data_IF_429065798458
#
_entry.id   IF_429065798458
#
_cell.length_a   1.000
_cell.length_b   1.000
_cell.length_c   1.000
_cell.angle_alpha   90.00
_cell.angle_beta   90.00
_cell.angle_gamma   90.00
#
_symmetry.space_group_name_H-M   'P 1'
#
loop_
_entity.id
_entity.type
_entity.pdbx_description
1 polymer ?
#
# COMPACT_ATOMS: atom_id res chain seq x y z
N UNK A 1 7.19 15.76 4.63
CA UNK A 1 6.32 16.18 3.84
C UNK A 1 6.82 16.59 2.19
N UNK A 2 6.34 15.53 1.32
CA UNK A 2 6.14 15.40 0.06
C UNK A 2 7.04 16.39 -0.68
N UNK A 3 7.87 16.91 -1.31
CA UNK A 3 7.88 18.04 -2.30
C UNK A 3 7.41 18.52 -3.44
N UNK A 4 7.68 19.38 -3.72
CA UNK A 4 6.46 20.33 -5.12
C UNK A 4 6.01 18.58 -6.61
N UNK A 5 6.96 17.97 -6.75
CA UNK A 5 6.78 16.71 -7.66
C UNK A 5 5.96 15.61 -7.38
N UNK A 6 5.49 15.72 -5.83
CA UNK A 6 5.00 14.62 -5.54
C UNK A 6 5.48 13.31 -4.76
N UNK A 7 6.76 12.94 -4.98
CA UNK A 7 7.44 12.35 -3.99
C UNK A 7 8.53 12.93 -3.31
N UNK A 8 9.16 11.93 -2.51
CA UNK A 8 11.00 11.98 -1.57
C UNK A 8 11.09 11.08 -2.26
N UNK A 9 12.62 11.10 -2.83
CA UNK A 9 13.50 10.17 -3.25
C UNK A 9 15.25 10.21 -2.49
N UNK A 10 15.04 10.77 -1.54
CA UNK A 10 16.33 10.80 -0.89
C UNK A 10 16.83 11.95 -1.25
N UNK A 11 16.69 12.37 -2.40
CA UNK A 11 17.75 13.85 -2.63
C UNK A 11 18.35 14.60 -2.08
N UNK A 12 17.35 14.97 -0.96
CA UNK A 12 17.77 15.67 -0.08
C UNK A 12 19.20 15.26 1.08
N UNK A 13 19.43 14.03 0.14
CA UNK A 13 20.59 12.79 1.14
C UNK A 13 20.19 12.61 2.85
N UNK A 14 18.93 12.84 3.11
CA UNK A 14 18.53 12.15 4.13
C UNK A 14 18.86 10.74 4.77
N UNK A 15 18.86 10.18 3.54
CA UNK A 15 19.20 8.66 3.70
C UNK A 15 18.32 7.62 4.22
N UNK A 16 17.13 7.91 4.75
CA UNK A 16 16.02 7.36 5.56
C UNK A 16 14.87 8.32 5.59
N UNK A 17 13.83 7.45 5.47
CA UNK A 17 12.69 7.79 5.62
C UNK A 17 12.06 7.20 7.23
N UNK A 18 11.54 8.26 8.04
CA UNK A 18 10.76 7.52 9.02
C UNK A 18 9.49 7.92 9.65
N UNK A 19 8.61 6.54 9.61
CA UNK A 19 7.10 6.78 10.08
C UNK A 19 6.87 6.12 11.03
N UNK A 20 6.75 6.84 12.33
CA UNK A 20 6.42 6.00 13.41
C UNK A 20 7.63 4.66 14.49
N UNK A 21 7.57 3.85 14.00
CA UNK A 21 8.45 2.82 14.57
C UNK A 21 9.09 1.99 13.54
N UNK A 22 9.12 3.16 12.13
CA UNK A 22 9.51 2.77 11.01
C UNK A 22 10.80 2.94 10.51
N UNK A 23 11.78 2.34 10.09
CA UNK A 23 12.86 3.36 9.34
C UNK A 23 13.05 2.39 7.89
N UNK A 24 12.86 3.42 6.74
CA UNK A 24 12.70 3.04 5.46
C UNK A 24 13.64 3.37 4.92
N UNK A 25 15.37 2.44 4.77
CA UNK A 25 16.36 3.00 3.77
C UNK A 25 15.67 3.50 2.80
N UNK A 26 16.92 4.73 2.41
CA UNK A 26 17.09 5.00 0.84
C UNK A 26 18.67 5.52 0.96
N UNK A 27 19.19 5.27 -0.56
CA UNK A 27 20.53 5.31 -0.92
C UNK A 27 20.19 5.88 -2.47
N UNK A 28 20.87 7.50 -2.09
CA UNK A 28 20.30 8.74 -3.61
C UNK A 28 22.05 8.50 -3.68
N UNK A 29 22.59 8.94 -5.03
CA UNK A 29 23.69 8.86 -5.78
C UNK A 29 23.51 10.19 -6.23
N UNK A 30 24.33 10.95 -6.05
CA UNK A 30 24.19 12.26 -6.61
C UNK A 30 25.28 12.27 -7.97
N UNK A 31 25.70 11.70 -7.66
CA UNK A 31 26.70 11.84 -9.75
C UNK A 31 25.78 11.08 -10.67
N UNK A 32 25.14 10.33 -10.62
CA UNK A 32 24.10 9.54 -11.74
C UNK A 32 22.47 9.79 -11.18
N UNK A 33 22.56 10.68 -10.54
CA UNK A 33 20.57 11.21 -10.26
C UNK A 33 20.01 10.22 -9.63
N UNK A 34 19.81 9.09 -9.18
CA UNK A 34 19.52 7.79 -9.29
C UNK A 34 19.40 7.38 -7.63
N UNK A 35 18.07 6.35 -7.08
CA UNK A 35 17.75 6.51 -6.02
C UNK A 35 17.90 4.75 -5.76
N UNK A 36 18.22 3.91 -4.31
CA UNK A 36 17.89 2.56 -4.26
C UNK A 36 17.44 2.60 -2.61
N UNK A 37 16.50 1.33 -2.56
CA UNK A 37 16.01 1.65 -1.31
C UNK A 37 14.48 1.84 -1.34
N UNK A 38 13.86 3.02 -0.55
CA UNK A 38 12.70 3.48 -0.70
C UNK A 38 12.74 5.10 -1.09
N UNK A 39 11.29 5.16 -1.63
CA UNK A 39 10.83 6.67 -2.27
C UNK A 39 9.33 6.76 -1.75
N UNK A 40 8.82 7.46 -1.23
CA UNK A 40 7.83 8.21 -0.83
C UNK A 40 7.08 8.71 -1.84
N UNK A 41 5.50 8.84 -2.20
CA UNK A 41 5.15 8.83 -3.25
C UNK A 41 3.33 9.19 -2.97
N UNK A 42 2.93 10.52 -3.98
CA UNK A 42 1.51 10.59 -3.76
C UNK A 42 1.89 10.59 -5.37
N UNK A 43 2.28 10.04 -6.41
CA UNK A 43 1.90 10.42 -7.88
C UNK A 43 0.93 9.57 -8.22
N UNK A 44 -0.13 10.06 -9.08
CA UNK A 44 -1.34 9.02 -9.61
C UNK A 44 -1.41 8.73 -10.95
N UNK A 45 -0.54 9.13 -11.47
CA UNK A 45 -0.12 8.51 -12.91
C UNK A 45 -0.51 6.87 -12.96
N UNK A 46 -0.95 6.44 -13.16
CA UNK A 46 -1.48 4.57 -14.08
C UNK A 46 -1.11 4.59 -14.87
N UNK A 47 -0.63 5.18 -15.93
CA UNK A 47 -0.66 5.32 -17.57
C UNK A 47 0.52 5.01 -18.03
N UNK A 48 1.48 5.72 -17.60
CA UNK A 48 2.63 5.98 -17.98
C UNK A 48 3.83 4.64 -17.45
N UNK A 49 4.28 3.89 -18.61
CA UNK A 49 4.83 3.06 -18.21
C UNK A 49 6.45 3.06 -18.72
N UNK A 50 6.79 3.57 -18.09
CA UNK A 50 8.60 4.47 -18.31
C UNK A 50 9.17 5.22 -16.99
N UNK A 51 10.41 4.63 -17.42
CA UNK A 51 11.15 5.31 -16.12
C UNK A 51 10.64 6.39 -15.28
N UNK A 52 10.14 7.23 -16.34
CA UNK A 52 9.94 8.73 -16.19
C UNK A 52 8.50 8.85 -15.01
N UNK A 53 7.52 7.93 -14.60
CA UNK A 53 7.09 7.41 -13.70
C UNK A 53 7.30 6.16 -12.71
N UNK A 54 8.52 6.31 -12.42
CA UNK A 54 8.83 5.09 -11.42
C UNK A 54 8.20 5.56 -10.19
N UNK A 55 7.64 6.50 -9.96
CA UNK A 55 7.10 6.86 -8.76
C UNK A 55 5.17 6.24 -8.30
N UNK A 56 4.77 5.74 -9.33
CA UNK A 56 3.51 6.08 -9.45
C UNK A 56 2.99 4.42 -9.25
N UNK A 57 1.84 4.20 -8.51
CA UNK A 57 1.32 3.07 -8.53
C UNK A 57 0.16 2.66 -9.45
N UNK A 58 0.04 1.60 -9.62
CA UNK A 58 -0.57 0.95 -11.01
C UNK A 58 -2.38 1.42 -10.78
N UNK A 59 -2.39 1.43 -9.69
CA UNK A 59 -4.60 1.81 -9.22
C UNK A 59 -4.58 3.51 -9.00
N UNK A 60 -3.35 4.25 -8.93
CA UNK A 60 -3.57 5.69 -9.36
C UNK A 60 -3.70 5.98 -7.92
N UNK A 61 -3.80 5.51 -6.33
CA UNK A 61 -3.88 6.22 -5.57
C UNK A 61 -3.59 5.25 -4.48
N UNK A 62 -3.27 5.49 -3.35
CA UNK A 62 -2.69 4.41 -1.83
C UNK A 62 -3.59 4.31 -1.00
N UNK A 63 -3.42 3.18 -0.30
CA UNK A 63 -4.39 2.80 -0.25
C UNK A 63 -4.92 2.81 0.95
N UNK A 64 -4.12 3.51 1.88
CA UNK A 64 -5.16 4.52 3.02
C UNK A 64 -4.26 5.81 3.31
N UNK A 65 -4.88 7.15 3.42
CA UNK A 65 -4.54 8.29 2.97
C UNK A 65 -4.19 8.89 1.95
N UNK A 66 -2.81 9.77 1.43
CA UNK A 66 -2.80 10.35 0.48
C UNK A 66 -1.16 9.87 0.13
N UNK A 67 -0.18 9.04 0.79
CA UNK A 67 0.77 8.61 0.24
C UNK A 67 0.87 7.16 0.43
N UNK A 68 2.24 6.78 -0.39
CA UNK A 68 2.46 5.81 -0.20
C UNK A 68 4.25 5.83 -0.97
N UNK A 69 4.55 3.88 0.15
CA UNK A 69 5.87 3.54 -0.47
C UNK A 69 6.48 3.05 -1.75
N UNK A 70 6.94 3.10 -2.67
CA UNK A 70 7.92 2.79 -3.47
C UNK A 70 9.08 2.06 -3.62
N UNK A 71 9.31 1.17 -3.34
CA UNK A 71 10.74 -0.28 -3.22
C UNK A 71 11.23 -0.31 -4.40
N UNK A 72 12.82 -0.32 -4.49
CA UNK A 72 13.35 -0.12 -5.43
C UNK A 72 14.85 -0.87 -4.88
N UNK A 73 15.61 -1.35 -5.51
CA UNK A 73 16.86 -2.26 -5.58
C UNK A 73 16.98 -2.06 -3.57
N UNK A 74 17.15 -2.89 -3.63
CA UNK A 74 18.08 -3.15 -2.25
C UNK A 74 17.49 -2.23 -0.59
N UNK A 75 15.79 -2.32 -1.40
CA UNK A 75 14.69 -1.78 -0.23
C UNK A 75 14.93 -2.73 1.11
N UNK A 76 14.83 -2.04 2.26
CA UNK A 76 14.86 -2.75 4.00
C UNK A 76 13.97 -1.96 4.49
N UNK A 77 13.26 -2.12 5.47
CA UNK A 77 12.61 -1.80 6.80
C UNK A 77 13.12 -1.88 7.72
N UNK A 78 13.47 -1.08 8.48
CA UNK A 78 14.37 -1.55 10.12
C UNK A 78 13.32 -1.43 11.25
N UNK A 79 13.10 -1.77 12.25
CA UNK A 79 12.61 -1.77 13.57
C UNK A 79 12.87 -2.49 14.87
N UNK A 80 12.09 -1.93 16.16
CA UNK A 80 12.36 -3.14 17.16
C UNK A 80 11.84 -3.95 16.81
N UNK A 81 12.56 -5.42 17.49
CA UNK A 81 12.25 -6.61 17.76
C UNK A 81 10.81 -6.54 18.03
N UNK A 82 9.87 -7.28 16.67
CA UNK A 82 8.80 -7.66 16.67
C UNK A 82 8.04 -8.31 16.02
N UNK A 83 7.18 -9.05 15.56
CA UNK A 83 6.12 -9.08 14.84
C UNK A 83 5.41 -8.83 13.72
N UNK A 84 5.20 -8.72 12.80
CA UNK A 84 4.85 -8.08 11.85
C UNK A 84 3.41 -8.59 11.52
N UNK A 85 1.91 -7.94 11.28
CA UNK A 85 0.71 -8.77 10.62
C UNK A 85 1.30 -8.77 8.92
N UNK A 86 1.71 -7.54 8.34
CA UNK A 86 1.62 -7.49 7.03
C UNK A 86 1.69 -6.23 6.45
N UNK A 87 1.43 -5.91 5.04
CA UNK A 87 1.23 -4.63 4.58
C UNK A 87 0.16 -4.87 3.12
N UNK A 88 -0.32 -3.94 2.70
CA UNK A 88 -0.71 -3.46 1.58
C UNK A 88 0.39 -3.89 0.44
N UNK A 89 0.18 -4.49 -1.10
CA UNK A 89 0.96 -4.59 -2.09
C UNK A 89 0.62 -4.22 -3.49
N UNK A 90 1.03 -3.59 -4.32
CA UNK A 90 0.44 -3.34 -5.61
C UNK A 90 1.69 -3.04 -6.31
N UNK A 91 1.64 -3.30 -7.84
CA UNK A 91 2.28 -3.39 -8.52
C UNK A 91 2.61 -1.66 -8.72
N UNK A 92 4.07 -1.37 -8.67
CA UNK A 92 4.80 0.27 -9.51
C UNK A 92 3.91 0.55 -11.20
N UNK A 93 3.83 1.86 -11.40
CA UNK A 93 2.69 2.34 -12.81
C UNK A 93 4.34 1.36 -13.80
N UNK A 94 5.48 1.65 -14.22
CA UNK A 94 6.40 1.38 -14.38
C UNK A 94 6.08 -0.04 -14.83
N UNK A 95 6.39 -1.01 -13.76
CA UNK A 95 6.38 -2.26 -13.62
C UNK A 95 5.42 -2.52 -14.40
N UNK A 96 4.22 -2.37 -14.16
CA UNK A 96 2.56 -2.87 -14.50
C UNK A 96 2.68 -2.66 -15.94
N UNK A 97 3.16 -1.97 -16.45
CA UNK A 97 2.73 -1.71 -18.24
C UNK A 97 3.73 -1.53 -18.55
N UNK A 98 5.02 -2.55 -18.08
CA UNK A 98 6.00 -3.41 -18.79
C UNK A 98 5.34 -4.27 -18.96
N UNK A 99 5.34 -5.18 -17.96
CA UNK A 99 4.30 -6.35 -17.85
C UNK A 99 3.37 -6.73 -18.79
N UNK A 100 2.15 -5.42 -18.77
CA UNK A 100 1.33 -5.38 -19.48
C UNK A 100 1.73 -5.32 -21.00
N UNK A 101 2.50 -4.67 -21.73
CA UNK A 101 2.34 -3.91 -23.20
C UNK A 101 3.79 -4.43 -23.53
N UNK A 102 4.88 -4.75 -23.12
CA UNK A 102 6.13 -4.74 -23.05
C UNK A 102 6.74 -3.34 -23.55
N UNK A 103 8.31 -3.49 -23.09
CA UNK A 103 8.82 -2.03 -23.64
C UNK A 103 10.64 -2.59 -24.38
N UNK A 104 10.98 -1.80 -24.08
CA UNK A 104 12.53 -1.73 -25.16
C UNK A 104 13.38 -3.09 -24.41
N UNK A 105 13.16 -3.14 -23.27
CA UNK A 105 14.17 -4.45 -22.42
C UNK A 105 12.93 -5.72 -21.82
N UNK A 106 11.91 -5.39 -21.43
CA UNK A 106 10.56 -6.08 -20.97
C UNK A 106 9.92 -6.60 -21.74
N UNK A 107 9.73 -8.57 -21.43
CA UNK A 107 8.55 -8.46 -22.52
C UNK A 107 7.01 -8.89 -22.42
N UNK A 108 6.23 -7.92 -23.19
CA UNK A 108 5.16 -8.59 -22.96
C UNK A 108 4.67 -9.84 -22.14
N UNK A 109 3.86 -9.87 -20.70
CA UNK A 109 4.06 -11.42 -20.09
C UNK A 109 2.42 -11.98 -20.86
N UNK A 110 2.55 -13.44 -20.85
CA UNK A 110 1.23 -13.88 -21.44
C UNK A 110 2.02 -14.09 -23.07
N UNK A 111 2.98 -13.52 -23.90
CA UNK A 111 3.13 -13.37 -25.00
C UNK A 111 2.24 -12.88 -25.90
N UNK A 112 2.35 -12.88 -27.09
CA UNK A 112 1.31 -12.54 -28.18
C UNK A 112 -0.18 -13.98 -27.99
N UNK A 113 0.07 -14.56 -27.65
CA UNK A 113 -0.82 -15.61 -27.55
C UNK A 113 -1.73 -16.06 -26.13
N UNK A 114 -0.90 -14.97 -25.28
CA UNK A 114 -1.09 -15.32 -23.89
C UNK A 114 -0.65 -16.83 -23.04
N UNK A 115 0.03 -17.67 -23.61
CA UNK A 115 0.43 -18.88 -23.25
C UNK A 115 1.71 -19.11 -22.27
N UNK A 116 2.41 -17.70 -22.94
CA UNK A 116 4.17 -17.79 -22.11
C UNK A 116 3.45 -17.47 -20.42
N UNK A 117 4.30 -18.61 -19.92
CA UNK A 117 4.32 -19.20 -18.35
C UNK A 117 5.16 -17.73 -17.69
N UNK A 118 4.54 -16.70 -17.73
CA UNK A 118 5.17 -15.35 -16.69
C UNK A 118 5.16 -15.12 -15.27
N UNK A 119 5.69 -14.88 -14.90
CA UNK A 119 5.49 -14.58 -13.08
C UNK A 119 6.53 -13.16 -12.99
N UNK A 120 6.31 -12.37 -11.71
CA UNK A 120 6.84 -11.50 -11.24
C UNK A 120 6.27 -11.55 -10.12
N UNK A 121 8.09 -11.78 -8.93
CA UNK A 121 7.61 -12.30 -7.69
C UNK A 121 8.27 -11.04 -6.66
N UNK A 122 7.80 -10.89 -5.64
CA UNK A 122 8.36 -10.06 -4.54
C UNK A 122 8.42 -11.14 -3.26
N UNK A 123 9.72 -11.50 -2.60
CA UNK A 123 10.34 -12.17 -1.55
C UNK A 123 10.39 -11.12 -0.10
N UNK A 124 9.77 -11.53 0.78
CA UNK A 124 10.07 -10.34 1.84
C UNK A 124 10.66 -11.46 2.79
N UNK A 125 12.09 -11.29 3.35
CA UNK A 125 13.07 -12.15 3.93
C UNK A 125 12.95 -11.52 5.33
N UNK A 126 12.30 -11.96 6.15
CA UNK A 126 12.57 -11.65 7.66
C UNK A 126 14.10 -12.10 8.09
N UNK A 127 14.62 -10.94 9.13
CA UNK A 127 15.51 -10.26 9.81
C UNK A 127 15.71 -10.41 10.98
N UNK A 128 16.73 -10.91 11.67
CA UNK A 128 17.28 -11.01 13.10
C UNK A 128 18.24 -10.28 12.82
N UNK A 129 18.96 -8.70 13.34
CA UNK A 129 20.20 -8.59 12.77
C UNK A 129 21.19 -8.47 11.51
N UNK A 130 21.50 -9.83 11.31
CA UNK A 130 22.20 -9.61 9.94
C UNK A 130 21.63 -11.29 9.74
N UNK A 131 21.17 -12.32 10.49
CA UNK A 131 20.51 -13.55 9.84
C UNK A 131 19.25 -13.29 9.21
N UNK A 132 19.19 -14.03 8.31
CA UNK A 132 17.94 -14.50 7.82
C UNK A 132 16.96 -15.83 8.32
N UNK A 133 16.10 -15.01 8.62
CA UNK A 133 14.86 -16.23 10.02
C UNK A 133 14.01 -17.29 9.15
N UNK A 134 13.50 -16.36 8.14
CA UNK A 134 12.59 -17.10 7.14
C UNK A 134 12.21 -15.69 5.98
N UNK A 135 11.35 -16.36 4.86
CA UNK A 135 11.29 -15.45 3.92
C UNK A 135 9.35 -15.64 3.63
N UNK A 136 8.75 -14.98 2.53
CA UNK A 136 7.67 -15.52 1.99
C UNK A 136 7.51 -14.95 0.63
N UNK A 137 6.75 -15.05 -0.37
CA UNK A 137 6.75 -14.88 -1.89
C UNK A 137 5.34 -14.18 -2.03
N UNK A 138 5.32 -13.53 -2.70
CA UNK A 138 4.30 -12.97 -3.08
C UNK A 138 4.27 -12.52 -5.13
N UNK A 139 3.33 -12.66 -5.72
CA UNK A 139 3.33 -12.81 -6.80
C UNK A 139 2.51 -11.72 -7.25
N UNK A 140 2.80 -10.62 -7.85
CA UNK A 140 2.50 -9.15 -8.64
C UNK A 140 1.76 -9.61 -10.07
N UNK A 141 2.97 -10.71 -10.22
CA UNK A 141 2.00 -11.34 -11.88
C UNK A 141 2.40 -12.67 -11.87
N UNK A 142 1.41 -13.24 -12.51
CA UNK A 142 1.19 -15.11 -12.44
C UNK A 142 0.44 -15.54 -13.90
N UNK A 143 1.13 -16.37 -14.79
CA UNK A 143 0.82 -16.36 -16.02
C UNK A 143 1.05 -18.13 -16.31
N UNK A 144 1.24 -18.31 -14.59
CA UNK A 144 1.28 -19.78 -14.69
C UNK A 144 -0.34 -20.82 -14.78
N UNK A 145 -1.24 -20.29 -14.74
CA UNK A 145 -2.10 -21.13 -14.70
C UNK A 145 -2.73 -22.05 -15.91
N UNK A 146 -3.13 -23.09 -15.51
CA UNK A 146 -3.76 -24.33 -16.65
C UNK A 146 -4.71 -23.20 -17.18
N UNK A 147 -5.99 -22.39 -16.95
CA UNK A 147 -6.76 -21.55 -17.33
C UNK A 147 -6.17 -20.43 -17.26
N UNK A 148 -6.03 -19.67 -18.38
CA UNK A 148 -5.52 -18.42 -18.66
C UNK A 148 -5.94 -17.27 -18.64
N UNK A 149 -7.75 -17.23 -17.80
CA UNK A 149 -8.52 -16.88 -17.41
C UNK A 149 -8.29 -16.31 -15.90
N UNK A 150 -7.24 -16.74 -15.26
CA UNK A 150 -7.04 -16.55 -13.88
C UNK A 150 -5.59 -16.23 -14.21
N UNK A 151 -5.20 -15.84 -15.47
CA UNK A 151 -3.69 -15.08 -15.03
C UNK A 151 -4.17 -13.27 -15.25
N UNK A 152 -2.62 -13.14 -14.17
CA UNK A 152 -2.92 -11.67 -13.74
C UNK A 152 -2.12 -10.82 -13.90
N UNK A 153 -2.14 -9.56 -13.84
CA UNK A 153 -0.35 -8.48 -13.19
C UNK A 153 -1.49 -7.95 -12.20
N UNK A 154 -1.15 -7.74 -10.89
CA UNK A 154 -1.88 -7.12 -9.72
C UNK A 154 -2.15 -5.61 -10.43
N UNK A 155 -3.19 -5.38 -10.08
CA UNK A 155 -3.65 -3.55 -10.40
C UNK A 155 -4.32 -3.02 -9.28
N UNK A 156 -4.62 -3.87 -8.04
CA UNK A 156 -5.38 -3.17 -6.86
C UNK A 156 -4.35 -3.57 -5.88
N UNK A 157 -4.58 -3.06 -4.56
CA UNK A 157 -4.08 -3.20 -3.88
C UNK A 157 -4.37 -4.05 -2.71
N UNK A 158 -3.46 -5.49 -2.66
CA UNK A 158 -3.54 -6.36 -2.01
C UNK A 158 -3.08 -6.64 -0.92
N UNK A 159 -3.17 -7.62 0.22
CA UNK A 159 -2.56 -7.47 1.72
C UNK A 159 -1.76 -8.75 1.53
N UNK A 160 -0.69 -8.77 1.81
CA UNK A 160 0.40 -9.16 2.45
C UNK A 160 0.73 -9.48 3.78
N UNK A 161 0.24 -10.74 4.05
CA UNK A 161 0.23 -11.65 5.38
C UNK A 161 1.79 -11.77 6.16
N UNK A 162 2.59 -11.31 6.76
CA UNK A 162 3.47 -11.57 7.05
C UNK A 162 3.70 -12.50 8.53
N UNK A 163 2.78 -12.23 8.98
CA UNK A 163 2.51 -13.43 10.46
C UNK A 163 3.20 -13.89 10.38
N UNK A 164 3.80 -15.10 9.87
CA UNK A 164 4.64 -16.59 10.00
C UNK A 164 5.84 -16.53 9.76
N UNK A 165 6.43 -14.67 9.16
CA UNK A 165 8.02 -14.73 9.81
C UNK A 165 7.95 -14.57 11.23
N UNK A 166 7.16 -14.99 12.38
CA UNK A 166 7.49 -14.50 14.04
C UNK A 166 8.34 -13.27 13.78
N UNK A 167 8.96 -13.56 15.19
CA UNK A 167 9.84 -11.86 15.70
C UNK A 167 11.36 -11.74 14.58
N UNK A 168 11.42 -10.30 14.03
CA UNK A 168 11.78 -9.71 12.99
C UNK A 168 12.27 -8.41 14.26
N UNK A 169 13.61 -8.03 12.93
CA UNK A 169 13.76 -6.66 13.29
C UNK A 169 14.13 -5.88 12.03
N UNK A 170 14.70 -6.53 10.79
CA UNK A 170 14.35 -5.87 9.38
C UNK A 170 13.30 -6.99 8.67
N UNK A 171 12.92 -6.39 7.84
CA UNK A 171 12.77 -6.74 6.29
C UNK A 171 13.56 -6.71 5.35
N UNK A 172 13.65 -7.60 4.55
CA UNK A 172 14.24 -6.81 3.44
C UNK A 172 13.69 -7.83 2.27
N UNK A 173 13.51 -6.88 1.17
CA UNK A 173 13.02 -7.58 -0.36
C UNK A 173 14.09 -7.56 -1.46
N UNK A 174 13.79 -9.03 -2.17
CA UNK A 174 14.45 -9.41 -3.44
C UNK A 174 12.94 -9.26 -4.44
N UNK A 175 13.24 -9.14 -5.79
CA UNK A 175 12.71 -9.05 -6.98
C UNK A 175 13.10 -10.59 -7.32
N UNK A 176 11.74 -11.18 -7.90
CA UNK A 176 12.55 -12.33 -9.01
C UNK A 176 11.50 -11.98 -9.82
N UNK A 177 12.10 -12.38 -11.43
CA UNK A 177 10.68 -12.44 -12.68
C UNK A 177 11.42 -13.26 -13.15
N UNK A 178 10.36 -14.06 -14.63
CA UNK A 178 10.43 -14.73 -15.57
C UNK A 178 11.57 -14.58 -16.59
N UNK A 179 10.77 -12.82 -16.55
CA UNK A 179 12.05 -12.22 -18.01
C UNK A 179 13.21 -11.99 -17.22
N UNK A 180 14.19 -12.50 -18.05
CA UNK A 180 15.52 -12.54 -17.51
C UNK A 180 16.15 -12.53 -19.15
N UNK A 181 17.14 -11.46 -18.99
CA UNK A 181 18.02 -11.36 -19.84
C UNK A 181 19.68 -11.63 -19.61
N UNK A 182 20.69 -11.01 -20.17
CA UNK A 182 21.98 -11.04 -20.04
C UNK A 182 22.69 -10.28 -18.80
N UNK A 183 21.45 -8.96 -18.96
CA UNK A 183 22.54 -8.15 -17.30
C UNK A 183 21.57 -8.63 -16.47
N UNK A 184 20.40 -9.67 -16.32
CA UNK A 184 19.71 -9.50 -15.21
C UNK A 184 18.48 -9.90 -15.80
N UNK A 185 17.66 -9.62 -14.48
CA UNK A 185 15.83 -9.30 -14.65
C UNK A 185 15.47 -7.73 -15.56
N UNK A 186 14.44 -8.28 -16.42
CA UNK A 186 14.37 -7.08 -17.22
C UNK A 186 12.86 -6.21 -17.05
N UNK A 187 11.83 -7.04 -16.27
CA UNK A 187 11.00 -6.62 -15.74
C UNK A 187 11.41 -5.16 -14.74
N UNK A 188 10.77 -4.23 -14.82
CA UNK A 188 11.15 -3.26 -13.94
C UNK A 188 10.63 -3.13 -11.77
N UNK A 189 12.10 -3.80 -11.47
CA UNK A 189 12.16 -3.84 -10.38
C UNK A 189 11.27 -3.14 -8.86
N UNK A 190 9.78 -2.83 -9.15
CA UNK A 190 10.01 -1.72 -8.17
C UNK A 190 8.01 -2.71 -8.06
N UNK A 191 7.97 -2.00 -6.77
CA UNK A 191 6.78 -2.41 -6.29
C UNK A 191 5.92 -1.26 -5.60
N UNK A 192 4.87 -1.08 -5.02
CA UNK A 192 4.27 0.04 -3.87
C UNK A 192 4.15 -0.88 -2.95
N UNK A 193 4.01 -0.06 -1.88
CA UNK A 193 3.56 -0.85 -0.15
C UNK A 193 3.06 0.09 0.55
N UNK A 194 2.01 -0.12 1.49
CA UNK A 194 1.41 0.46 2.23
C UNK A 194 0.81 0.20 3.47
N UNK A 195 0.04 0.60 4.15
CA UNK A 195 -0.12 0.46 5.76
C UNK A 195 0.78 -0.79 6.06
N UNK A 196 2.46 -0.55 7.06
CA UNK A 196 2.41 -1.91 7.09
C UNK A 196 2.12 -1.91 8.73
N UNK A 197 1.71 -3.03 8.76
CA UNK A 197 1.12 -3.28 10.47
C UNK A 197 1.94 -4.18 11.11
N UNK A 198 1.69 -3.87 12.83
CA UNK A 198 2.63 -4.42 13.49
C UNK A 198 0.98 -5.41 14.39
N UNK A 199 1.84 -6.78 14.90
CA UNK A 199 0.51 -7.61 15.91
C UNK A 199 1.40 -7.16 17.22
N UNK A 200 1.24 -5.82 17.45
CA UNK A 200 0.97 -4.94 18.52
C UNK A 200 -0.34 -6.00 20.04
N UNK A 201 0.10 -6.81 20.14
CA UNK A 201 -0.78 -7.99 21.29
C UNK A 201 -0.76 -6.57 22.37
N UNK A 202 0.20 -6.03 22.46
CA UNK A 202 0.27 -4.87 23.70
C UNK A 202 -1.57 -3.96 23.40
N UNK A 203 -2.26 -4.08 24.39
CA UNK A 203 -3.16 -3.05 24.78
C UNK A 203 -2.53 -1.73 24.53
N UNK A 204 -2.19 -1.18 23.70
CA UNK A 204 -1.97 0.14 23.92
C UNK A 204 -3.11 1.16 23.26
N UNK A 205 -3.39 1.80 24.58
CA UNK A 205 -4.12 2.56 24.43
C UNK A 205 -3.80 3.88 23.77
N UNK A 206 -3.26 3.75 23.12
CA UNK A 206 -2.08 4.97 22.57
C UNK A 206 -2.67 5.50 20.91
N UNK A 207 -3.60 6.58 21.13
CA UNK A 207 -3.88 7.12 19.99
C UNK A 207 -4.78 6.11 18.90
N UNK A 208 -5.64 6.06 18.69
CA UNK A 208 -6.47 5.98 17.49
C UNK A 208 -6.96 7.01 17.72
N UNK A 209 -6.54 7.72 16.24
CA UNK A 209 -6.73 8.87 15.69
C UNK A 209 -8.41 8.28 15.80
N UNK A 210 -9.16 8.63 16.86
CA UNK A 210 -10.66 8.09 16.49
C UNK A 210 -11.38 9.39 15.98
N UNK A 211 -12.32 8.45 14.64
CA UNK A 211 -13.08 9.94 14.50
C UNK A 211 -14.17 10.73 15.43
N UNK A 212 -13.83 12.00 15.35
CA UNK A 212 -14.77 12.73 16.66
C UNK A 212 -16.42 13.04 15.77
N UNK A 213 -17.35 12.11 16.49
CA UNK A 213 -18.27 12.73 15.82
C UNK A 213 -19.24 12.92 17.03
N UNK A 214 -19.52 14.22 16.91
CA UNK A 214 -20.27 15.02 17.76
C UNK A 214 -21.69 15.64 17.30
N UNK A 215 -22.48 15.66 18.57
CA UNK A 215 -23.19 15.50 19.34
C UNK A 215 -23.54 13.52 19.39
N UNK A 216 -22.74 13.22 20.06
CA UNK A 216 -23.28 11.45 20.11
C UNK A 216 -23.55 11.18 21.50
N UNK A 217 -25.01 10.83 22.25
CA UNK A 217 -26.14 10.50 20.73
C UNK A 217 -26.59 11.99 20.13
N UNK A 218 -27.27 11.69 19.28
CA UNK A 218 -27.13 12.04 17.90
C UNK A 218 -29.17 12.84 17.68
N UNK A 219 -29.39 13.76 17.99
CA UNK A 219 -30.66 14.26 17.66
C UNK A 219 -30.90 14.54 15.88
N UNK A 220 -30.42 15.41 15.52
CA UNK A 220 -30.68 15.58 13.86
C UNK A 220 -29.33 15.69 12.93
N UNK A 221 -28.59 16.07 13.25
CA UNK A 221 -27.01 16.45 12.94
C UNK A 221 -26.00 15.56 13.91
N UNK A 222 -24.80 15.42 13.20
CA UNK A 222 -23.42 15.33 13.91
C UNK A 222 -22.24 15.88 13.24
N UNK A 223 -21.54 16.02 13.51
CA UNK A 223 -20.20 16.50 13.02
C UNK A 223 -19.20 15.84 12.76
N UNK A 224 -18.35 15.53 11.91
CA UNK A 224 -16.88 14.81 11.62
C UNK A 224 -16.02 15.47 11.81
N UNK A 225 -15.02 14.94 12.03
CA UNK A 225 -13.25 15.65 12.71
C UNK A 225 -12.69 15.27 11.54
N UNK A 226 -12.78 14.56 10.53
CA UNK A 226 -12.13 14.50 9.39
C UNK A 226 -12.59 14.29 7.99
N UNK A 227 -11.92 14.11 6.94
CA UNK A 227 -12.72 14.31 5.87
C UNK A 227 -12.47 12.72 5.21
N UNK A 228 -13.46 12.38 4.25
CA UNK A 228 -13.50 11.52 3.60
C UNK A 228 -14.80 10.67 3.11
N UNK A 229 -14.56 9.03 2.80
CA UNK A 229 -16.09 8.57 2.64
C UNK A 229 -16.40 8.02 3.69
N UNK A 230 -17.83 8.71 4.10
CA UNK A 230 -18.68 8.29 5.26
C UNK A 230 -19.81 7.07 4.86
N UNK A 231 -20.02 6.04 5.22
CA UNK A 231 -20.74 4.87 5.69
C UNK A 231 -21.87 5.20 7.19
N UNK A 232 -23.10 4.90 7.01
CA UNK A 232 -23.78 4.94 7.77
C UNK A 232 -24.01 3.30 7.92
N UNK A 233 -24.32 2.32 8.95
CA UNK A 233 -25.18 1.19 9.14
C UNK A 233 -26.02 1.08 10.11
N UNK A 234 -26.79 0.15 10.18
CA UNK A 234 -27.95 -0.22 11.46
C UNK A 234 -27.23 -1.04 11.64
N UNK A 235 -27.95 -1.60 12.94
CA UNK A 235 -27.21 -3.26 13.57
C UNK A 235 -27.42 -4.14 12.99
N UNK A 236 -28.13 -4.48 11.68
CA UNK A 236 -27.95 -5.48 10.68
C UNK A 236 -26.71 -5.78 9.80
N UNK A 237 -26.40 -4.85 9.88
CA UNK A 237 -25.06 -4.31 8.74
C UNK A 237 -25.65 -3.95 7.48
N UNK A 238 -26.99 -3.44 7.93
CA UNK A 238 -27.40 -2.81 6.53
C UNK A 238 -27.18 -1.13 5.94
N UNK A 239 -26.34 -1.06 4.97
CA UNK A 239 -26.02 0.24 4.56
C UNK A 239 -26.96 1.22 4.31
N UNK A 240 -27.49 2.79 5.56
CA UNK A 240 -28.19 3.37 4.87
C UNK A 240 -28.10 4.95 4.32
N UNK A 241 -26.76 4.75 4.62
CA UNK A 241 -26.34 6.27 4.16
C UNK A 241 -24.79 6.08 3.47
N UNK A 242 -24.51 6.78 2.38
CA UNK A 242 -23.03 7.04 2.68
C UNK A 242 -22.86 8.07 1.40
N UNK A 243 -21.90 9.55 1.88
CA UNK A 243 -21.25 10.57 1.13
C UNK A 243 -20.19 10.70 1.88
N UNK A 244 -19.64 11.26 0.74
CA UNK A 244 -18.70 12.31 0.99
C UNK A 244 -18.40 13.47 1.63
N UNK A 245 -17.75 13.75 2.49
CA UNK A 245 -17.99 14.62 3.69
C UNK A 245 -16.39 15.13 3.95
N UNK A 246 -16.36 16.65 4.38
CA UNK A 246 -15.04 17.27 4.96
C UNK A 246 -14.80 17.64 6.28
N UNK A 247 -13.75 17.30 6.93
CA UNK A 247 -13.66 17.83 8.57
C UNK A 247 -14.55 18.98 8.64
N UNK A 248 -15.42 19.06 9.86
CA UNK A 248 -16.12 19.86 10.07
C UNK A 248 -17.84 20.30 9.79
N UNK A 249 -18.22 18.78 8.84
CA UNK A 249 -19.38 19.45 7.83
C UNK A 249 -20.37 18.71 8.94
N UNK A 250 -21.50 18.81 8.41
CA UNK A 250 -22.41 18.66 9.10
C UNK A 250 -23.24 17.22 8.33
N UNK A 251 -23.73 16.50 9.64
CA UNK A 251 -24.12 14.81 8.40
C UNK A 251 -25.66 15.08 9.11
N UNK A 252 -26.38 14.84 8.06
CA UNK A 252 -27.96 15.53 9.06
C UNK A 252 -28.58 13.98 8.68
N UNK A 253 -29.22 13.25 9.97
CA UNK A 253 -29.73 12.55 10.44
C UNK A 253 -31.23 12.16 10.46
N UNK A 254 -31.89 13.34 10.28
CA UNK A 254 -33.11 12.92 10.56
C UNK A 254 -34.20 12.32 10.28
N UNK A 255 -33.69 11.31 8.81
CA UNK A 255 -34.17 10.67 8.43
C UNK A 255 -33.88 9.01 8.88
N UNK A 256 -33.43 9.42 9.75
CA UNK A 256 -33.11 7.58 10.54
C UNK A 256 -34.11 7.56 12.10
N UNK A 257 -34.55 6.59 11.86
CA UNK A 257 -35.12 6.52 13.64
C UNK A 257 -34.15 6.28 14.46
N UNK A 258 -34.81 6.20 15.43
CA UNK A 258 -34.10 6.14 17.07
C UNK A 258 -33.48 4.86 17.12
N UNK A 259 -32.36 4.87 17.41
CA UNK A 259 -31.58 3.47 17.29
C UNK A 259 -30.03 3.87 17.35
N UNK A 260 -29.25 2.50 17.57
CA UNK A 260 -27.98 2.64 17.26
C UNK A 260 -27.42 2.90 15.75
N UNK A 261 -26.61 2.53 15.54
CA UNK A 261 -25.76 3.42 14.06
C UNK A 261 -24.57 3.31 14.38
N UNK A 262 -23.88 2.49 13.19
CA UNK A 262 -22.28 2.20 13.06
C UNK A 262 -22.02 3.41 11.62
N UNK A 263 -20.85 4.31 12.36
CA UNK A 263 -20.65 5.24 11.12
C UNK A 263 -19.07 4.86 10.72
N UNK A 264 -18.64 4.71 9.42
CA UNK A 264 -17.37 4.54 9.04
C UNK A 264 -16.82 5.53 8.53
N UNK A 265 -15.89 5.91 8.58
CA UNK A 265 -15.26 6.99 7.74
C UNK A 265 -13.66 6.48 7.71
N UNK A 266 -13.33 5.98 6.65
CA UNK A 266 -11.93 5.39 5.83
C UNK A 266 -11.65 3.91 6.82
N UNK A 267 -10.94 3.96 7.58
CA UNK A 267 -10.54 2.83 8.36
C UNK A 267 -11.37 2.76 9.57
N UNK A 268 -11.81 3.72 10.04
CA UNK A 268 -12.70 4.16 11.45
C UNK A 268 -14.34 3.77 11.62
N UNK A 269 -13.95 3.14 12.29
CA UNK A 269 -16.21 2.72 12.71
C UNK A 269 -16.46 3.55 14.02
N UNK A 270 -17.34 4.13 14.24
CA UNK A 270 -18.14 4.66 15.57
C UNK A 270 -19.32 4.51 15.56
N UNK A 271 -19.79 3.77 16.95
CA UNK A 271 -20.92 4.11 16.90
C UNK A 271 -21.90 5.47 17.65
N UNK A 272 -22.87 5.42 17.25
CA UNK A 272 -23.69 6.64 17.38
C UNK A 272 -24.83 6.38 17.97
N UNK A 273 -25.29 6.84 18.43
CA UNK A 273 -27.15 6.71 19.18
C UNK A 273 -28.37 8.20 18.75
N UNK A 274 -29.07 7.15 18.03
CA UNK A 274 -29.91 8.52 17.29
C UNK A 274 -31.43 8.32 18.30
N UNK A 275 -31.22 9.48 18.85
CA UNK A 275 -32.59 10.16 19.73
C UNK A 275 -33.70 10.20 18.56
#
# INVERSE_FOLDING_TARGET
>A
NLDSTGYWNGSDLSGIYIEEAFSFNNNYNTEYAYWSGFSISNVQDDTTGSSSNQYGVSSGYAYSGSNFAVAYSDANVSFDLKTLDGFYINNSTFAYQSMLNGDAFGKKFGGDSGDDQDWFMVSVIGMVDTLAIDSLDFYLADFRFADNTQDYILDEWSWFDLSSLGNVNSIRFKFSSSDVGEWGMNTPAYFCMDDLGVNDLSVNENFTKSISIYPNPVKNHFIVSTSGRLSIFDVSGKMVRNVFVEAGDEVLVNELNSGIYFVKLGAYTQKIIKL
#
